data_IF_077058939812
#
_entry.id   IF_077058939812
#
_cell.length_a   1.000
_cell.length_b   1.000
_cell.length_c   1.000
_cell.angle_alpha   90.00
_cell.angle_beta   90.00
_cell.angle_gamma   90.00
#
_symmetry.space_group_name_H-M   'P 1'
#
loop_
_entity.id
_entity.type
_entity.pdbx_description
1 polymer ?
#
# COMPACT_ATOMS: atom_id res chain seq x y z
N UNK A 1 12.04 16.35 15.20
CA UNK A 1 11.75 15.57 14.17
C UNK A 1 10.34 15.34 13.47
N UNK A 2 10.60 15.60 12.32
CA UNK A 2 9.30 15.78 11.10
C UNK A 2 8.90 14.58 10.87
N UNK A 3 7.55 13.85 11.42
CA UNK A 3 7.27 12.98 10.81
C UNK A 3 6.51 13.25 9.39
N UNK A 4 6.90 12.14 8.18
CA UNK A 4 5.99 12.87 6.94
C UNK A 4 5.13 11.65 6.59
N UNK A 5 4.34 12.46 6.30
CA UNK A 5 2.92 11.11 5.84
C UNK A 5 3.29 10.89 4.07
N UNK A 6 2.67 9.50 3.48
CA UNK A 6 2.42 9.19 2.18
C UNK A 6 1.44 8.47 2.22
N UNK A 7 0.93 8.38 1.21
CA UNK A 7 -0.41 7.57 0.55
C UNK A 7 0.10 6.64 -0.46
N UNK A 8 -0.10 5.28 -0.35
CA UNK A 8 0.20 4.15 -1.00
C UNK A 8 -0.96 3.57 -1.54
N UNK A 9 -1.07 3.62 -2.87
CA UNK A 9 -2.19 2.72 -3.33
C UNK A 9 -2.06 0.98 -3.73
N UNK A 10 -2.59 0.64 -3.40
CA UNK A 10 -2.65 -1.37 -3.23
C UNK A 10 -3.71 -1.14 -3.97
N UNK A 11 -3.84 -2.74 -4.72
CA UNK A 11 -4.64 -3.65 -5.49
C UNK A 11 -5.29 -4.17 -4.34
N UNK A 12 -6.66 -4.76 -4.50
CA UNK A 12 -7.30 -5.42 -3.49
C UNK A 12 -6.30 -6.86 -3.27
N UNK A 13 -6.32 -7.67 -4.53
CA UNK A 13 -4.86 -8.85 -4.30
C UNK A 13 -3.99 -8.71 -3.89
N UNK A 14 -3.40 -7.58 -3.39
CA UNK A 14 -1.81 -6.99 -2.67
C UNK A 14 -2.35 -7.04 -1.67
N UNK A 15 -3.78 -6.66 -0.88
CA UNK A 15 -4.18 -5.76 0.22
C UNK A 15 -4.65 -7.66 0.80
N UNK A 16 -5.16 -8.44 0.09
CA UNK A 16 -5.18 -9.49 0.59
C UNK A 16 -4.22 -10.86 0.93
N UNK A 17 -3.17 -11.13 -0.17
CA UNK A 17 -2.34 -11.92 -0.21
C UNK A 17 -1.44 -11.63 0.15
N UNK A 18 -1.07 -9.98 0.01
CA UNK A 18 0.46 -9.24 0.32
C UNK A 18 1.39 -9.21 -0.72
N UNK A 19 1.98 -8.61 -0.66
CA UNK A 19 3.15 -8.34 -1.76
C UNK A 19 4.57 -7.63 -1.32
N UNK A 20 5.20 -7.21 -2.12
CA UNK A 20 6.30 -6.33 -1.78
C UNK A 20 7.32 -5.31 -3.00
N UNK A 21 6.58 -3.93 -2.48
CA UNK A 21 6.74 -2.72 -3.74
C UNK A 21 8.10 -1.73 -3.03
N UNK A 22 8.72 -1.11 -4.19
CA UNK A 22 9.77 -0.41 -3.87
C UNK A 22 8.44 1.30 -4.02
N UNK A 23 8.81 1.59 -2.69
CA UNK A 23 8.24 3.08 -2.79
C UNK A 23 9.23 4.16 -2.75
N UNK A 24 9.01 5.35 -3.39
CA UNK A 24 10.01 6.61 -3.16
C UNK A 24 9.46 7.87 -2.63
N UNK A 25 9.69 8.41 -1.67
CA UNK A 25 8.84 9.33 -1.25
C UNK A 25 9.81 10.41 -0.92
N UNK A 26 9.63 11.22 -1.10
CA UNK A 26 10.59 12.47 -1.86
C UNK A 26 11.89 11.59 -2.24
N UNK A 27 13.45 12.08 -1.30
CA UNK A 27 14.19 11.36 -1.86
C UNK A 27 14.68 10.30 -1.29
N UNK A 28 13.58 9.55 -0.52
CA UNK A 28 13.84 8.28 0.36
C UNK A 28 13.06 7.03 -0.51
N UNK A 29 14.14 6.19 -0.51
CA UNK A 29 13.53 4.84 -0.85
C UNK A 29 13.34 3.60 0.01
N UNK A 30 11.92 3.20 -0.08
CA UNK A 30 11.72 2.49 0.88
C UNK A 30 11.26 1.25 0.38
N UNK A 31 11.45 -0.13 0.61
CA UNK A 31 10.72 -1.14 0.27
C UNK A 31 9.61 -1.76 1.89
N UNK A 32 8.61 -1.31 0.95
CA UNK A 32 7.26 -1.71 1.54
C UNK A 32 7.23 -3.22 1.19
N UNK A 33 6.80 -3.88 2.31
CA UNK A 33 6.21 -5.44 2.76
C UNK A 33 4.83 -4.85 2.95
N UNK A 34 4.26 -5.16 1.84
CA UNK A 34 2.45 -5.51 2.83
C UNK A 34 2.13 -6.75 3.05
N UNK A 35 1.84 -6.68 4.56
CA UNK A 35 1.53 -8.19 5.17
C UNK A 35 0.02 -8.26 4.69
N UNK A 36 -0.05 -9.97 3.86
CA UNK A 36 -1.27 -10.56 4.04
C UNK A 36 -2.52 -9.88 5.18
N UNK A 37 -3.72 -9.85 4.39
CA UNK A 37 -5.05 -9.01 5.23
C UNK A 37 -4.61 -7.24 5.37
N UNK A 38 -3.98 -6.90 4.65
CA UNK A 38 -3.57 -5.65 4.67
C UNK A 38 -5.19 -4.83 4.70
N UNK A 39 -5.69 -3.37 5.34
CA UNK A 39 -6.81 -2.91 5.81
C UNK A 39 -6.36 -1.45 4.38
N UNK A 40 -7.49 -0.85 4.29
CA UNK A 40 -7.40 -0.07 3.53
C UNK A 40 -7.37 1.41 5.18
N UNK A 41 -6.67 2.31 5.24
CA UNK A 41 -6.47 3.20 5.52
C UNK A 41 -5.34 2.62 6.53
N UNK A 42 -4.96 2.10 6.71
CA UNK A 42 -3.86 1.00 7.63
C UNK A 42 -2.58 1.68 7.70
N UNK A 43 -1.70 2.01 8.75
CA UNK A 43 -0.66 3.03 9.23
C UNK A 43 0.54 1.63 9.06
N UNK A 44 1.54 2.18 8.44
CA UNK A 44 2.70 1.65 8.65
C UNK A 44 4.33 2.81 8.94
N UNK A 45 4.94 2.25 9.96
CA UNK A 45 5.70 3.15 10.46
C UNK A 45 7.11 2.76 9.72
N UNK A 46 7.63 3.68 9.08
CA UNK A 46 9.24 3.40 9.18
C UNK A 46 9.97 4.15 9.46
N UNK A 47 10.94 3.82 10.69
CA UNK A 47 11.58 4.82 11.72
C UNK A 47 12.82 5.34 10.84
N UNK A 48 13.09 6.62 11.02
CA UNK A 48 14.10 7.59 10.19
C UNK A 48 14.54 7.40 8.74
N UNK A 49 13.50 7.07 8.41
CA UNK A 49 12.93 7.09 7.22
C UNK A 49 12.11 8.92 6.39
N UNK A 50 11.93 9.26 7.75
CA UNK A 50 11.28 10.45 7.39
C UNK A 50 12.22 11.74 7.13
N UNK A 51 11.64 13.26 7.14
CA UNK A 51 12.41 14.21 6.36
C UNK A 51 14.11 14.65 7.36
N UNK A 52 14.82 14.51 6.32
CA UNK A 52 16.33 14.77 7.10
C UNK A 52 16.46 16.18 7.67
N UNK A 53 16.98 16.71 9.20
CA UNK A 53 16.93 17.53 9.70
C UNK A 53 18.36 17.61 10.21
N UNK A 54 18.64 18.68 10.80
CA UNK A 54 19.88 19.00 11.70
C UNK A 54 20.52 18.05 12.46
N UNK A 55 19.52 16.92 13.26
CA UNK A 55 19.79 16.32 14.52
C UNK A 55 19.57 15.06 14.10
N UNK A 56 19.14 14.76 12.38
CA UNK A 56 18.29 13.63 12.60
C UNK A 56 17.59 13.49 11.60
N UNK A 57 16.74 11.54 10.98
CA UNK A 57 15.65 11.96 10.28
C UNK A 57 14.51 11.46 11.00
N UNK A 58 13.39 12.00 10.81
CA UNK A 58 12.08 11.99 11.45
C UNK A 58 11.76 10.51 10.77
N UNK A 59 10.22 9.98 11.18
CA UNK A 59 9.74 8.93 10.69
C UNK A 59 8.90 9.15 9.30
N UNK A 60 8.89 7.95 8.69
CA UNK A 60 7.54 8.15 7.47
C UNK A 60 6.19 7.30 8.12
N UNK A 61 5.26 7.90 8.10
CA UNK A 61 3.61 6.80 7.90
C UNK A 61 3.46 6.49 6.59
N UNK A 62 2.97 5.28 6.33
CA UNK A 62 2.54 4.76 5.07
C UNK A 62 1.21 4.45 5.39
N UNK A 63 0.49 6.14 4.81
CA UNK A 63 -1.58 4.98 5.16
C UNK A 63 -1.75 4.30 3.41
N UNK A 64 -2.08 3.01 3.27
CA UNK A 64 -2.99 2.36 2.64
C UNK A 64 -3.91 2.62 2.33
N UNK A 65 -4.00 2.78 1.08
CA UNK A 65 -5.61 2.80 -0.14
C UNK A 65 -5.62 1.90 -0.83
N UNK A 66 -7.12 1.08 -0.74
CA UNK A 66 -7.12 0.19 -1.61
C UNK A 66 -8.07 0.71 -2.60
N UNK A 67 -7.52 0.10 -3.71
CA UNK A 67 -8.16 0.44 -5.39
C UNK A 67 -9.03 -0.96 -5.71
N UNK A 68 -10.26 -0.24 -5.42
CA UNK A 68 -11.47 -1.22 -6.46
C UNK A 68 -11.11 -1.27 -8.21
N UNK A 69 -11.15 -1.91 -9.08
CA UNK A 69 -10.57 -2.13 -10.43
C UNK A 69 -12.13 -1.38 -10.96
N UNK A 70 -11.99 -0.62 -11.93
CA UNK A 70 -13.30 -0.58 -12.68
C UNK A 70 -13.94 -1.48 -13.33
N UNK A 71 -15.28 -2.03 -13.06
CA UNK A 71 -16.14 -2.89 -13.86
C UNK A 71 -15.68 -2.59 -14.83
N UNK A 72 -15.67 -1.86 -15.85
CA UNK A 72 -15.11 -1.80 -17.08
C UNK A 72 -14.30 -1.57 -17.60
N UNK A 73 -13.28 -1.90 -16.89
CA UNK A 73 -11.44 -2.58 -17.38
C UNK A 73 -11.47 -3.84 -17.08
N UNK A 74 -11.99 -4.52 -16.65
CA UNK A 74 -11.90 -5.65 -16.57
C UNK A 74 -12.25 -6.91 -17.99
N UNK A 75 -11.24 -7.30 -18.09
CA UNK A 75 -11.12 -8.71 -18.76
C UNK A 75 -11.94 -9.41 -18.72
N UNK A 76 -12.78 -10.44 -19.24
CA UNK A 76 -13.38 -11.26 -19.28
C UNK A 76 -13.13 -12.50 -18.54
N UNK A 77 -12.04 -12.97 -18.27
CA UNK A 77 -11.06 -13.77 -17.19
C UNK A 77 -10.95 -13.22 -15.50
N UNK A 78 -10.87 -11.80 -15.23
CA UNK A 78 -10.69 -11.13 -14.47
C UNK A 78 -11.71 -10.94 -13.73
N UNK A 79 -13.10 -10.87 -14.76
CA UNK A 79 -14.22 -10.59 -14.25
C UNK A 79 -15.14 -12.12 -13.88
N UNK A 80 -14.75 -13.44 -14.55
CA UNK A 80 -14.86 -14.65 -14.20
C UNK A 80 -14.25 -14.93 -12.50
N UNK A 81 -13.38 -14.72 -12.77
CA UNK A 81 -12.35 -14.66 -11.17
C UNK A 81 -13.38 -13.81 -9.61
N UNK A 82 -13.18 -12.48 -10.09
CA UNK A 82 -14.22 -11.73 -9.50
C UNK A 82 -16.06 -12.46 -8.86
N UNK A 83 -16.58 -13.23 -10.12
CA UNK A 83 -17.43 -13.64 -9.61
C UNK A 83 -17.49 -14.92 -8.99
N UNK A 84 -16.39 -15.58 -9.49
CA UNK A 84 -16.39 -16.81 -8.16
C UNK A 84 -15.72 -16.65 -7.08
N UNK A 85 -15.11 -15.55 -6.32
CA UNK A 85 -14.46 -14.74 -5.18
C UNK A 85 -16.09 -14.87 -4.61
N UNK A 86 -16.64 -14.12 -5.13
CA UNK A 86 -17.89 -13.34 -4.51
C UNK A 86 -18.56 -14.37 -4.34
N UNK A 87 -18.62 -16.19 -5.18
CA UNK A 87 -19.77 -17.19 -4.63
C UNK A 87 -19.15 -18.34 -3.85
N UNK A 88 -17.74 -17.75 -3.12
CA UNK A 88 -17.42 -18.48 -1.92
C UNK A 88 -16.93 -17.64 -0.96
N UNK A 89 -17.70 -16.40 -0.60
CA UNK A 89 -17.65 -15.75 0.54
C UNK A 89 -18.85 -14.86 0.53
#
# INVERSE_FOLDING_TARGET
MSTIQAEVQISVAQAVIGDKMELRVGDEKVTFEIPPGTQDGQQFVFRGKGKAHRRGRGDLLIITRVIIPSARRLSRRERELWEELKNLH
#
